data_IF_189094832236
#
_entry.id   IF_189094832236
#
_cell.length_a   1.000
_cell.length_b   1.000
_cell.length_c   1.000
_cell.angle_alpha   90.00
_cell.angle_beta   90.00
_cell.angle_gamma   90.00
#
_symmetry.space_group_name_H-M   'P 1'
#
loop_
_entity.id
_entity.type
_entity.pdbx_description
1 polymer ?
#
# COMPACT_ATOMS: atom_id res chain seq x y z
N UNK A 1 -31.67 31.06 0.63
CA UNK A 1 -30.22 31.19 1.30
C UNK A 1 -29.91 29.26 1.98
N UNK A 2 -29.16 28.92 0.89
CA UNK A 2 -28.96 27.36 1.45
C UNK A 2 -27.36 27.28 1.58
N UNK A 3 -26.96 27.19 2.68
CA UNK A 3 -25.64 26.74 3.50
C UNK A 3 -25.07 25.95 3.29
N UNK A 4 -24.11 25.73 1.62
CA UNK A 4 -23.61 24.49 1.59
C UNK A 4 -22.42 24.37 2.98
N UNK A 5 -22.63 23.02 3.51
CA UNK A 5 -22.00 22.38 4.26
C UNK A 5 -20.62 21.82 3.77
N UNK A 6 -20.02 22.17 3.91
CA UNK A 6 -18.60 21.91 3.60
C UNK A 6 -18.58 20.51 4.36
N UNK A 7 -18.66 19.16 3.87
CA UNK A 7 -18.49 18.19 3.76
C UNK A 7 -16.61 18.14 3.74
N UNK A 8 -16.23 17.88 5.92
CA UNK A 8 -15.41 17.97 6.00
C UNK A 8 -14.91 16.53 6.61
N UNK A 9 -14.67 16.02 5.49
CA UNK A 9 -14.30 14.55 5.53
C UNK A 9 -12.96 14.86 7.04
N UNK A 10 -13.18 14.50 7.89
CA UNK A 10 -12.36 13.94 9.06
C UNK A 10 -11.74 12.66 8.35
N UNK A 11 -10.67 12.25 7.87
CA UNK A 11 -9.80 11.20 7.17
C UNK A 11 -9.10 11.15 8.50
N UNK A 12 -9.78 9.96 9.20
CA UNK A 12 -9.25 9.13 10.42
C UNK A 12 -8.24 8.48 9.60
N UNK A 13 -6.56 8.55 9.64
CA UNK A 13 -5.56 7.92 9.44
C UNK A 13 -5.59 6.87 9.80
N UNK A 14 -6.04 5.73 9.88
CA UNK A 14 -5.99 4.33 10.48
C UNK A 14 -4.88 3.39 9.23
N UNK A 15 -3.55 4.57 9.97
CA UNK A 15 -2.15 3.68 8.51
C UNK A 15 -2.24 2.26 8.98
N UNK A 16 -2.62 1.77 8.01
CA UNK A 16 -2.39 0.02 8.11
C UNK A 16 -0.99 -0.11 7.43
N UNK A 17 -0.12 -0.95 8.27
CA UNK A 17 1.06 -1.22 8.75
C UNK A 17 1.48 -2.28 7.16
N UNK A 18 1.12 -1.93 6.34
CA UNK A 18 1.59 -2.78 4.80
C UNK A 18 1.90 -1.78 4.11
N UNK A 19 3.60 -1.51 4.22
CA UNK A 19 4.11 -0.52 2.87
C UNK A 19 4.35 -0.74 1.64
N UNK A 20 4.01 -0.53 0.59
CA UNK A 20 3.91 -0.75 -0.42
C UNK A 20 4.81 1.09 -0.90
N UNK A 21 5.04 0.73 -2.19
CA UNK A 21 5.93 1.77 -2.85
C UNK A 21 4.56 3.42 -2.91
N UNK A 22 3.57 2.83 -2.95
CA UNK A 22 2.29 4.17 -2.33
C UNK A 22 2.22 4.99 -1.24
N UNK A 23 3.38 4.46 0.07
CA UNK A 23 3.45 4.72 1.28
C UNK A 23 3.96 6.15 1.23
N UNK A 24 5.38 5.85 0.39
CA UNK A 24 6.22 7.91 0.57
C UNK A 24 5.30 8.65 -0.05
N UNK A 25 4.46 8.52 -2.10
CA UNK A 25 3.91 9.46 -2.27
C UNK A 25 2.43 9.41 -1.85
N UNK A 26 2.05 8.82 -0.91
CA UNK A 26 0.75 9.55 -0.43
C UNK A 26 1.08 10.37 0.99
N UNK A 27 2.21 9.79 1.67
CA UNK A 27 2.49 10.88 2.59
C UNK A 27 3.03 12.03 1.73
N UNK A 28 3.72 12.36 0.73
CA UNK A 28 3.67 13.11 -0.03
C UNK A 28 2.26 14.51 -0.32
N UNK A 29 1.63 13.52 -1.12
CA UNK A 29 0.38 14.45 -1.10
C UNK A 29 -0.24 15.07 0.41
N UNK A 30 -0.46 13.92 1.16
CA UNK A 30 -1.18 13.87 2.85
C UNK A 30 -0.24 15.23 3.21
N UNK A 31 0.96 15.52 3.26
CA UNK A 31 1.52 16.51 3.40
C UNK A 31 1.27 18.10 2.91
N UNK A 32 1.17 18.01 1.54
CA UNK A 32 0.62 18.64 0.91
C UNK A 32 -0.68 19.19 0.80
N UNK A 33 -1.41 18.41 0.89
CA UNK A 33 -2.95 18.34 1.36
C UNK A 33 -2.69 19.41 2.77
N UNK A 34 -2.29 19.02 3.79
CA UNK A 34 -2.58 19.56 4.92
C UNK A 34 -1.82 21.24 5.13
N UNK A 35 -0.98 21.26 4.52
CA UNK A 35 -0.36 22.96 3.96
C UNK A 35 -1.13 23.62 3.00
N UNK A 36 -1.80 22.92 2.29
CA UNK A 36 -2.61 24.07 1.18
C UNK A 36 -3.84 23.98 1.52
N UNK A 37 -4.60 23.63 2.73
CA UNK A 37 -5.31 23.42 3.43
C UNK A 37 -5.42 24.72 4.72
N UNK A 38 -4.23 25.38 5.02
CA UNK A 38 -3.63 26.08 5.88
C UNK A 38 -3.15 25.59 6.68
N UNK A 39 -3.00 24.40 6.97
CA UNK A 39 -2.09 23.88 8.40
C UNK A 39 -0.98 24.09 8.15
N UNK A 40 -0.41 24.78 9.59
CA UNK A 40 0.39 25.27 10.01
C UNK A 40 1.29 24.11 10.61
N UNK A 41 2.76 24.24 10.72
CA UNK A 41 3.39 23.38 11.50
C UNK A 41 4.11 23.48 12.30
N UNK A 42 4.48 23.53 13.67
CA UNK A 42 5.21 23.92 14.74
C UNK A 42 6.31 23.49 14.93
N UNK A 43 6.69 21.87 14.22
CA UNK A 43 8.17 21.60 13.89
C UNK A 43 8.32 21.55 12.56
N UNK A 44 10.04 21.63 12.20
CA UNK A 44 10.33 21.44 10.78
C UNK A 44 11.54 20.20 10.93
N UNK A 45 11.75 20.03 9.75
CA UNK A 45 12.91 19.24 9.42
C UNK A 45 13.99 19.95 9.23
N UNK A 46 14.95 19.53 10.32
CA UNK A 46 16.17 20.12 10.63
C UNK A 46 17.47 19.46 10.53
N UNK A 47 18.46 19.82 9.93
CA UNK A 47 19.81 19.72 9.83
C UNK A 47 20.22 18.25 11.05
N UNK A 48 20.27 18.91 12.30
CA UNK A 48 20.00 17.95 13.47
C UNK A 48 19.60 17.09 13.65
N UNK A 49 17.67 16.77 13.10
CA UNK A 49 16.96 16.00 13.39
C UNK A 49 17.51 14.76 11.86
N UNK A 50 17.79 15.31 11.06
CA UNK A 50 18.30 14.29 10.18
C UNK A 50 19.44 13.60 10.44
N UNK A 51 20.81 14.25 11.44
CA UNK A 51 21.71 13.81 11.52
C UNK A 51 21.18 12.54 12.53
N UNK A 52 20.40 13.00 13.38
CA UNK A 52 20.02 12.19 14.54
C UNK A 52 19.34 10.70 14.22
N UNK A 53 18.26 10.87 13.32
CA UNK A 53 17.41 9.93 12.67
C UNK A 53 18.70 8.85 11.91
N UNK A 54 19.84 9.25 11.12
CA UNK A 54 20.80 8.65 10.26
C UNK A 54 21.83 7.38 11.35
N UNK A 55 21.65 8.00 12.82
CA UNK A 55 22.65 7.29 13.71
C UNK A 55 21.35 5.98 14.71
N UNK A 56 20.07 6.15 14.43
CA UNK A 56 19.20 5.53 15.03
C UNK A 56 18.10 4.58 13.86
N UNK A 57 18.10 4.82 12.51
CA UNK A 57 17.70 4.53 11.59
C UNK A 57 18.48 3.79 11.02
N UNK A 58 17.80 2.42 10.75
CA UNK A 58 18.70 1.51 9.86
C UNK A 58 18.23 1.73 8.26
N UNK A 59 18.84 2.12 7.69
CA UNK A 59 18.66 2.00 6.34
C UNK A 59 18.89 3.66 5.32
N UNK A 60 18.80 3.39 4.43
CA UNK A 60 18.49 4.52 3.64
C UNK A 60 17.82 5.15 4.00
N UNK A 61 17.63 6.35 4.17
CA UNK A 61 16.11 6.89 4.38
C UNK A 61 15.80 7.83 3.32
N UNK A 62 14.35 7.53 2.63
CA UNK A 62 13.29 7.59 1.43
C UNK A 62 12.72 8.71 1.92
N UNK A 63 12.56 8.85 3.01
CA UNK A 63 11.16 9.92 3.78
C UNK A 63 11.64 10.88 4.62
N UNK A 64 11.37 12.06 5.09
CA UNK A 64 11.36 12.14 6.28
C UNK A 64 10.46 13.57 6.09
N UNK A 65 8.95 13.97 7.29
CA UNK A 65 8.13 14.71 7.27
C UNK A 65 7.55 14.85 8.30
N UNK A 66 6.71 15.84 8.61
CA UNK A 66 6.45 17.05 9.66
C UNK A 66 4.69 15.90 9.51
N UNK A 67 4.24 15.66 11.04
CA UNK A 67 2.87 15.02 10.84
C UNK A 67 1.90 16.04 11.89
N UNK A 68 0.67 16.44 10.95
CA UNK A 68 -0.36 17.43 11.80
C UNK A 68 -0.24 17.25 13.52
N UNK A 69 0.15 15.65 13.92
CA UNK A 69 0.02 16.30 15.58
C UNK A 69 1.41 16.03 16.16
N UNK A 70 2.20 16.92 15.07
CA UNK A 70 4.01 17.72 16.21
C UNK A 70 4.95 16.60 16.00
N UNK A 71 4.64 15.56 15.55
CA UNK A 71 5.94 14.27 15.05
C UNK A 71 6.23 14.51 13.77
N UNK A 72 7.11 13.82 13.64
CA UNK A 72 8.15 13.66 12.53
C UNK A 72 7.67 11.87 12.03
N UNK A 73 7.42 12.01 11.03
CA UNK A 73 7.73 10.35 10.41
C UNK A 73 9.17 10.18 9.60
N UNK A 74 9.87 8.94 9.87
CA UNK A 74 10.68 8.67 8.57
C UNK A 74 10.22 7.62 8.35
N UNK A 75 10.78 7.57 6.69
CA UNK A 75 10.43 6.21 5.95
C UNK A 75 11.85 5.88 5.55
N UNK A 76 12.03 4.33 5.71
CA UNK A 76 13.31 3.99 5.24
C UNK A 76 12.66 2.73 4.43
N UNK A 77 14.48 1.95 4.20
CA UNK A 77 14.63 1.66 3.04
C UNK A 77 14.07 0.07 3.87
N UNK A 78 14.10 -0.12 4.99
CA UNK A 78 13.45 -1.00 5.61
C UNK A 78 12.77 -0.93 7.03
N UNK A 79 12.56 0.40 7.24
CA UNK A 79 11.54 0.75 8.50
C UNK A 79 10.92 1.68 8.30
N UNK A 80 9.95 2.48 9.07
CA UNK A 80 9.51 3.14 9.47
C UNK A 80 9.29 3.76 11.01
N UNK A 81 10.06 4.96 10.96
CA UNK A 81 10.36 5.61 12.72
C UNK A 81 9.12 6.81 12.75
N UNK A 82 8.69 7.31 13.74
CA UNK A 82 7.93 8.43 14.35
C UNK A 82 8.50 8.60 15.75
N UNK A 83 9.20 9.99 15.64
CA UNK A 83 9.92 10.75 16.11
C UNK A 83 9.46 12.23 16.57
N UNK A 84 9.44 12.62 17.79
CA UNK A 84 9.59 13.81 18.20
C UNK A 84 10.63 14.79 17.57
N UNK A 85 10.67 15.89 17.64
CA UNK A 85 11.56 16.93 17.61
C UNK A 85 12.66 17.24 17.65
N UNK A 86 13.15 16.42 19.21
CA UNK A 86 14.38 16.37 19.83
C UNK A 86 14.73 14.67 19.38
N UNK A 87 14.44 13.73 18.42
CA UNK A 87 14.44 12.93 18.24
C UNK A 87 14.04 11.67 18.92
N UNK A 88 13.30 11.59 19.67
CA UNK A 88 13.12 10.20 20.72
C UNK A 88 11.74 9.54 19.92
N UNK A 89 12.48 8.32 19.76
CA UNK A 89 11.26 7.83 18.75
C UNK A 89 10.13 7.36 19.71
N UNK A 90 9.13 7.43 19.30
CA UNK A 90 7.56 7.00 19.97
C UNK A 90 7.32 5.95 18.88
N UNK A 91 7.70 5.36 18.00
CA UNK A 91 7.01 4.31 17.27
C UNK A 91 8.08 4.04 16.11
N UNK A 92 8.27 2.29 15.95
CA UNK A 92 9.13 1.25 14.81
C UNK A 92 7.91 0.50 14.58
N UNK A 93 8.00 0.51 13.27
CA UNK A 93 7.25 -0.65 12.36
C UNK A 93 8.31 -0.50 11.25
N UNK A 94 7.94 -2.47 10.64
CA UNK A 94 9.02 -2.68 10.11
C UNK A 94 8.54 -2.37 8.50
N UNK A 95 9.48 -2.44 7.65
CA UNK A 95 8.99 -1.62 5.98
C UNK A 95 9.60 -3.10 5.03
N UNK A 96 8.50 -3.46 3.96
CA UNK A 96 9.31 -4.00 2.67
C UNK A 96 11.00 -3.38 2.36
N UNK A 97 11.56 -4.42 2.36
CA UNK A 97 13.04 -3.74 2.02
C UNK A 97 12.67 -3.51 0.53
N UNK A 98 13.38 -2.49 0.15
CA UNK A 98 13.09 -1.88 -1.02
C UNK A 98 14.69 -1.11 -1.54
N UNK A 99 14.95 -1.98 -2.33
CA UNK A 99 16.76 -1.63 -2.52
C UNK A 99 16.85 -0.23 -3.56
N UNK A 100 16.30 1.01 -2.85
CA UNK A 100 16.85 2.07 -3.64
C UNK A 100 17.80 3.09 -2.72
N UNK A 101 18.70 3.04 -3.89
CA UNK A 101 20.14 4.07 -3.78
C UNK A 101 20.08 5.10 -4.39
N UNK A 102 20.46 5.80 -3.80
CA UNK A 102 20.52 7.33 -4.32
C UNK A 102 21.84 7.86 -4.44
N UNK A 103 22.40 8.66 -5.15
CA UNK A 103 23.63 9.30 -5.18
C UNK A 103 24.05 10.84 -4.42
N UNK A 104 22.82 11.62 -4.59
CA UNK A 104 22.80 12.57 -3.85
C UNK A 104 22.00 12.08 -2.11
N UNK A 105 22.31 12.34 -1.29
CA UNK A 105 21.78 12.09 0.20
C UNK A 105 20.86 13.31 0.30
N UNK A 106 19.86 12.84 1.25
CA UNK A 106 18.59 13.55 1.69
C UNK A 106 19.25 14.50 2.40
N UNK A 107 20.69 14.78 2.84
CA UNK A 107 21.18 15.46 3.69
C UNK A 107 21.41 16.93 2.48
N UNK A 108 22.10 16.42 1.49
CA UNK A 108 21.99 17.19 0.27
C UNK A 108 21.22 18.14 -0.32
N UNK A 109 20.06 17.70 -0.25
CA UNK A 109 18.50 17.71 -0.89
C UNK A 109 18.29 18.81 0.00
N UNK A 110 18.14 18.39 1.10
CA UNK A 110 17.83 19.50 2.28
C UNK A 110 18.38 20.97 2.19
N UNK A 111 20.17 20.36 2.41
CA UNK A 111 21.12 21.55 2.56
C UNK A 111 20.69 22.47 1.24
N UNK A 112 20.54 22.35 0.06
CA UNK A 112 19.83 22.60 -1.35
C UNK A 112 19.22 23.65 -1.37
N UNK A 113 18.20 23.03 -0.82
CA UNK A 113 16.67 23.81 -0.80
C UNK A 113 17.01 24.85 0.48
N UNK A 114 17.33 24.34 1.86
CA UNK A 114 17.22 25.16 2.61
C UNK A 114 17.68 26.82 2.73
N UNK A 115 19.45 26.21 1.81
CA UNK A 115 19.66 27.58 1.43
C UNK A 115 19.33 28.53 0.51
N UNK A 116 18.39 27.87 -0.80
CA UNK A 116 17.40 28.26 -1.92
C UNK A 116 16.68 29.04 -1.31
N UNK A 117 15.72 28.34 -0.85
CA UNK A 117 14.54 29.09 -0.24
C UNK A 117 14.19 29.70 0.88
N UNK A 118 15.54 29.28 1.61
CA UNK A 118 14.99 30.50 3.11
C UNK A 118 13.81 30.28 4.03
N UNK A 119 13.17 28.86 4.01
CA UNK A 119 12.12 28.72 4.36
C UNK A 119 12.30 27.49 5.00
N UNK A 120 11.36 27.28 6.07
CA UNK A 120 11.48 25.73 7.09
C UNK A 120 10.84 24.53 6.24
N UNK A 121 11.38 23.69 6.26
CA UNK A 121 11.65 22.54 5.20
C UNK A 121 10.23 21.49 5.58
N UNK A 122 9.58 21.59 5.52
CA UNK A 122 8.44 20.41 6.38
C UNK A 122 8.23 18.85 5.64
N UNK A 123 8.91 18.25 5.08
CA UNK A 123 9.15 17.47 4.24
C UNK A 123 10.29 17.12 3.07
N UNK A 124 10.67 16.17 2.85
CA UNK A 124 11.41 15.43 2.15
C UNK A 124 10.93 13.74 1.31
N UNK A 125 11.01 13.87 -0.03
CA UNK A 125 10.36 12.64 -0.28
C UNK A 125 11.61 12.13 -1.26
N UNK A 126 12.10 10.96 -1.28
CA UNK A 126 12.50 10.38 -2.95
C UNK A 126 11.60 9.67 -3.35
N UNK A 127 10.79 10.45 -4.49
CA UNK A 127 9.68 10.10 -5.30
C UNK A 127 10.23 9.03 -6.46
N UNK A 128 9.52 8.08 -6.65
CA UNK A 128 9.46 7.44 -8.02
C UNK A 128 9.16 8.04 -9.44
N UNK A 129 9.41 8.69 -9.95
CA UNK A 129 8.56 8.77 -10.94
C UNK A 129 9.33 7.90 -12.46
N UNK A 130 8.51 8.05 -13.92
CA UNK A 130 8.82 7.30 -14.98
C UNK A 130 10.49 7.51 -15.39
N UNK A 131 11.11 8.39 -14.91
CA UNK A 131 12.30 8.54 -15.40
C UNK A 131 13.63 8.21 -14.35
N UNK A 132 13.05 7.49 -13.23
CA UNK A 132 13.54 7.71 -11.88
C UNK A 132 13.42 8.08 -10.82
N UNK A 133 14.17 8.24 -9.61
CA UNK A 133 13.91 8.73 -8.66
C UNK A 133 14.48 10.00 -8.17
N UNK A 134 13.39 10.95 -7.64
CA UNK A 134 13.60 12.45 -7.54
C UNK A 134 13.29 13.08 -5.83
N UNK A 135 14.01 13.97 -5.64
CA UNK A 135 14.15 14.23 -4.27
C UNK A 135 13.08 15.42 -4.17
N UNK A 136 11.53 15.59 -3.75
CA UNK A 136 11.05 16.55 -3.40
C UNK A 136 10.96 16.98 -1.80
N UNK A 137 11.41 18.63 -2.37
CA UNK A 137 11.37 18.48 -0.88
C UNK A 137 10.17 19.92 -0.59
N UNK A 138 9.50 19.51 0.19
CA UNK A 138 8.54 20.63 0.26
C UNK A 138 8.41 21.21 1.93
N UNK A 139 8.43 22.63 1.66
CA UNK A 139 8.57 24.17 2.25
C UNK A 139 7.43 24.65 2.88
N UNK A 140 7.33 25.48 3.68
CA UNK A 140 5.91 26.22 3.59
C UNK A 140 5.17 26.79 2.84
N UNK A 141 5.93 27.13 1.87
CA UNK A 141 4.84 27.66 0.77
C UNK A 141 5.34 26.76 -0.72
N UNK A 142 6.30 26.21 -1.07
CA UNK A 142 7.12 25.53 -2.17
C UNK A 142 7.44 24.52 -2.12
N UNK A 143 7.23 23.50 -3.26
CA UNK A 143 7.66 22.36 -3.48
C UNK A 143 9.27 22.43 -4.62
N UNK A 144 9.95 21.80 -3.98
CA UNK A 144 11.89 21.48 -4.91
C UNK A 144 11.50 20.24 -5.30
N UNK A 145 11.60 20.21 -6.66
CA UNK A 145 12.22 18.66 -7.20
C UNK A 145 13.61 19.12 -7.62
N UNK A 146 14.20 17.93 -6.93
CA UNK A 146 15.70 17.69 -7.18
C UNK A 146 16.24 16.16 -7.80
N UNK A 147 17.43 16.17 -8.74
CA UNK A 147 18.19 15.15 -9.42
C UNK A 147 18.35 14.66 -8.10
N UNK A 148 18.55 12.96 -8.22
CA UNK A 148 19.09 11.84 -7.11
C UNK A 148 20.25 11.45 -7.26
N UNK A 149 20.71 11.74 -8.66
CA UNK A 149 22.26 11.39 -9.12
C UNK A 149 22.60 12.62 -9.27
N UNK A 150 22.14 13.70 -9.13
CA UNK A 150 23.25 14.76 -9.04
C UNK A 150 22.58 16.11 -8.34
N UNK A 151 23.15 16.84 -7.36
CA UNK A 151 22.77 17.66 -6.43
C UNK A 151 22.51 19.24 -7.34
N UNK A 152 21.15 18.95 -7.93
CA UNK A 152 20.99 20.40 -8.03
C UNK A 152 19.35 20.85 -8.50
N UNK A 153 18.69 21.72 -8.15
CA UNK A 153 17.01 22.04 -8.41
C UNK A 153 16.76 22.05 -9.71
N UNK A 154 15.66 21.22 -10.09
CA UNK A 154 15.11 20.79 -11.33
C UNK A 154 14.13 21.67 -11.54
N UNK A 155 13.13 21.96 -10.70
CA UNK A 155 12.24 22.71 -11.07
C UNK A 155 11.16 23.21 -9.52
N UNK A 156 10.58 24.34 -9.09
CA UNK A 156 10.07 24.93 -7.90
C UNK A 156 8.93 25.37 -8.50
N UNK A 157 7.84 24.86 -7.23
CA UNK A 157 6.61 24.60 -7.73
C UNK A 157 5.78 25.59 -6.20
N UNK A 158 4.77 26.27 -6.95
CA UNK A 158 3.54 26.47 -5.49
C UNK A 158 3.07 24.96 -4.88
N UNK A 159 2.34 24.75 -3.50
CA UNK A 159 2.17 23.78 -2.75
C UNK A 159 1.15 23.59 -3.32
N UNK A 160 -0.27 24.29 -4.18
CA UNK A 160 -1.03 23.91 -4.64
C UNK A 160 -0.72 22.84 -5.51
N UNK A 161 0.47 23.45 -6.88
CA UNK A 161 0.84 22.70 -7.95
C UNK A 161 1.21 21.62 -7.41
N UNK A 162 2.24 21.54 -6.81
CA UNK A 162 2.42 20.33 -6.13
C UNK A 162 1.80 18.85 -5.96
N UNK A 163 0.83 19.73 -5.25
CA UNK A 163 -0.15 18.98 -4.48
C UNK A 163 -1.47 18.36 -5.98
N UNK A 164 -1.73 18.41 -6.81
CA UNK A 164 -2.66 18.51 -7.83
C UNK A 164 -1.42 17.22 -8.51
N UNK A 165 -0.09 17.62 -8.80
CA UNK A 165 0.86 16.67 -9.78
C UNK A 165 0.97 15.39 -8.98
N UNK A 166 0.96 15.25 -7.77
CA UNK A 166 1.46 14.56 -6.66
C UNK A 166 0.02 13.58 -6.37
N UNK A 167 -0.88 13.87 -6.57
CA UNK A 167 -2.51 13.11 -6.81
C UNK A 167 -2.54 12.83 -8.05
N UNK A 168 -2.35 13.30 -9.30
CA UNK A 168 -2.32 12.73 -10.27
C UNK A 168 -0.93 11.48 -10.57
N UNK A 169 -0.30 11.58 -9.88
CA UNK A 169 1.06 10.82 -9.81
C UNK A 169 0.61 9.21 -9.15
N UNK A 170 -0.04 9.74 -7.85
CA UNK A 170 -0.68 8.61 -7.19
C UNK A 170 -1.73 7.79 -7.63
N UNK A 171 -2.97 8.82 -8.63
CA UNK A 171 -4.44 8.13 -8.88
C UNK A 171 -3.41 7.19 -10.45
N UNK A 172 -2.37 7.27 -11.07
CA UNK A 172 -1.78 7.01 -12.35
C UNK A 172 -1.01 5.25 -10.92
N UNK A 173 -0.38 5.88 -10.55
CA UNK A 173 0.65 4.45 -9.62
C UNK A 173 -0.92 3.44 -9.09
N UNK A 174 -1.92 3.70 -8.41
CA UNK A 174 -2.80 3.06 -7.90
C UNK A 174 -3.25 2.79 -9.47
N UNK A 175 -3.53 2.85 -10.69
CA UNK A 175 -4.42 2.34 -11.34
C UNK A 175 -3.16 1.16 -12.65
N UNK A 176 -2.33 1.31 -12.01
CA UNK A 176 -0.93 0.61 -13.01
C UNK A 176 -1.10 -0.63 -11.57
N UNK A 177 -1.39 -0.66 -10.47
CA UNK A 177 -1.63 -1.92 -9.88
C UNK A 177 -2.46 -3.05 -10.17
N UNK A 178 -3.92 -2.00 -10.63
CA UNK A 178 -5.16 -3.08 -11.06
C UNK A 178 -4.67 -3.49 -12.06
N UNK A 179 -3.95 -3.22 -13.30
CA UNK A 179 -3.87 -4.10 -14.43
C UNK A 179 -2.98 -5.30 -13.98
N UNK A 180 -2.12 -5.37 -12.88
CA UNK A 180 -1.68 -6.47 -12.41
C UNK A 180 -1.84 -7.90 -11.82
N UNK A 181 -2.93 -7.78 -12.28
CA UNK A 181 -3.99 -8.81 -11.96
C UNK A 181 -3.96 -9.83 -13.18
N UNK A 182 -3.40 -10.40 -13.18
CA UNK A 182 -3.64 -11.64 -14.46
C UNK A 182 -4.97 -11.76 -14.10
N UNK A 183 -5.76 -11.12 -15.35
CA UNK A 183 -6.86 -11.41 -15.60
C UNK A 183 -7.39 -12.50 -15.94
N UNK A 184 -6.77 -13.83 -15.48
CA UNK A 184 -7.46 -14.70 -14.85
C UNK A 184 -9.15 -14.37 -14.95
N UNK A 185 -9.53 -13.45 -16.88
CA UNK A 185 -11.14 -14.08 -16.56
C UNK A 185 -11.40 -15.21 -16.02
N UNK A 186 -12.42 -15.11 -15.03
CA UNK A 186 -12.72 -16.59 -14.43
C UNK A 186 -13.35 -17.31 -15.73
N UNK A 187 -12.86 -18.14 -16.98
CA UNK A 187 -13.59 -18.87 -17.49
C UNK A 187 -14.52 -18.57 -17.62
N UNK A 188 -15.70 -18.00 -18.15
CA UNK A 188 -17.24 -18.21 -17.92
C UNK A 188 -17.36 -19.76 -17.79
N UNK A 189 -17.94 -19.92 -16.16
CA UNK A 189 -17.99 -21.01 -16.14
C UNK A 189 -18.89 -21.70 -16.82
N UNK A 190 -18.38 -23.22 -17.40
CA UNK A 190 -18.54 -23.66 -18.75
C UNK A 190 -19.91 -24.29 -18.14
N UNK A 191 -21.29 -23.69 -18.57
CA UNK A 191 -22.51 -23.92 -18.70
C UNK A 191 -22.78 -25.29 -18.78
N UNK A 192 -23.12 -25.97 -16.93
CA UNK A 192 -22.77 -27.25 -16.55
C UNK A 192 -24.02 -28.22 -17.78
N UNK A 193 -23.00 -28.49 -18.76
CA UNK A 193 -23.37 -29.55 -19.64
C UNK A 193 -24.48 -30.59 -19.23
N UNK A 194 -25.95 -30.44 -19.34
CA UNK A 194 -27.01 -30.96 -19.25
C UNK A 194 -26.44 -32.94 -18.86
N UNK A 195 -26.99 -33.01 -17.90
CA UNK A 195 -26.52 -34.55 -17.72
C UNK A 195 -27.11 -35.13 -18.80
N UNK A 196 -26.91 -36.26 -19.69
CA UNK A 196 -27.36 -36.84 -20.39
C UNK A 196 -28.57 -37.66 -19.92
N UNK A 197 -30.05 -37.60 -19.69
CA UNK A 197 -31.00 -38.15 -19.69
C UNK A 197 -29.91 -40.33 -19.20
N UNK A 198 -29.88 -40.80 -18.09
CA UNK A 198 -29.67 -41.75 -18.04
C UNK A 198 -30.51 -42.98 -18.90
N UNK A 199 -30.29 -43.25 -20.24
CA UNK A 199 -30.57 -44.32 -20.65
C UNK A 199 -31.38 -45.15 -19.55
N UNK A 200 -32.70 -45.52 -19.45
CA UNK A 200 -33.64 -46.30 -18.91
C UNK A 200 -32.71 -47.35 -18.77
N UNK A 201 -33.10 -47.97 -17.46
CA UNK A 201 -32.33 -49.57 -17.16
C UNK A 201 -33.25 -50.73 -18.24
N UNK A 202 -32.91 -51.59 -18.85
CA UNK A 202 -33.59 -52.42 -19.56
C UNK A 202 -33.86 -53.56 -18.12
N UNK A 203 -35.60 -53.83 -18.49
CA UNK A 203 -35.98 -54.81 -16.86
C UNK A 203 -35.00 -55.81 -17.21
N UNK A 204 -34.67 -56.15 -15.66
CA UNK A 204 -33.70 -57.57 -15.76
C UNK A 204 -35.14 -58.64 -16.12
N UNK A 205 -35.27 -59.69 -16.85
CA UNK A 205 -36.08 -60.32 -17.08
C UNK A 205 -36.06 -61.26 -15.84
N UNK A 206 -37.25 -62.25 -15.25
CA UNK A 206 -37.76 -63.01 -14.64
C UNK A 206 -36.69 -64.48 -13.94
N UNK A 207 -35.75 -64.28 -12.88
CA UNK A 207 -35.63 -65.47 -12.91
C UNK A 207 -36.67 -66.25 -12.72
N UNK A 208 -36.56 -67.85 -13.59
CA UNK A 208 -36.87 -69.11 -13.40
C UNK A 208 -36.37 -69.42 -12.19
N UNK A 209 -37.87 -70.31 -11.50
CA UNK A 209 -38.36 -70.81 -10.19
C UNK A 209 -37.40 -72.07 -10.14
N UNK A 210 -36.41 -71.89 -9.22
CA UNK A 210 -35.91 -73.65 -9.07
C UNK A 210 -37.21 -74.19 -8.46
N UNK A 211 -37.46 -75.65 -8.61
CA UNK A 211 -38.50 -76.40 -8.63
C UNK A 211 -38.33 -76.86 -7.06
N UNK A 212 -39.44 -77.11 -6.55
CA UNK A 212 -39.22 -78.30 -5.04
C UNK A 212 -38.34 -79.00 -5.18
N UNK A 213 -37.72 -79.35 -3.70
CA UNK A 213 -36.91 -80.61 -3.66
C UNK A 213 -38.31 -81.69 -2.99
N UNK A 214 -38.96 -82.66 -3.76
CA UNK A 214 -39.01 -83.54 -2.68
C UNK A 214 -38.78 -83.77 -1.51
N UNK A 215 -39.39 -84.28 -0.74
CA UNK A 215 -39.13 -85.28 0.14
C UNK A 215 -39.48 -86.61 -0.27
N UNK A 216 -38.83 -87.63 0.78
CA UNK A 216 -38.81 -89.18 0.75
C UNK A 216 -38.30 -89.32 2.09
N UNK A 217 -38.14 -90.62 2.62
CA UNK A 217 -39.92 -91.03 3.38
C UNK A 217 -39.10 -91.76 4.62
N UNK A 218 -40.25 -91.66 5.64
CA UNK A 218 -40.67 -93.02 6.77
C UNK A 218 -39.49 -93.67 7.51
N UNK A 219 -39.86 -93.07 8.71
CA UNK A 219 -39.98 -94.48 9.62
C UNK A 219 -40.51 -94.29 10.92
N UNK A 220 -41.59 -94.82 11.00
CA UNK A 220 -42.32 -95.47 12.23
C UNK A 220 -41.19 -96.19 13.33
N UNK A 221 -41.36 -96.21 14.54
CA UNK A 221 -41.85 -97.11 16.15
C UNK A 221 -41.35 -96.89 17.30
N UNK A 222 -42.38 -96.66 17.70
CA UNK A 222 -41.59 -97.20 19.17
C UNK A 222 -43.36 -96.92 20.00
N UNK A 223 -43.97 -98.10 19.77
CA UNK A 223 -44.25 -98.93 21.40
C UNK A 223 -44.38 -98.11 22.54
N UNK A 224 -45.18 -98.08 23.32
CA UNK A 224 -46.31 -98.69 24.41
C UNK A 224 -47.69 -98.43 24.45
#
# INVERSE_FOLDING_TARGET
>A
MKRVICLVSAIVFMFSAALSVGTVLESEQSLLGYLVGGGDFELSVSITLILKVQQIAAGEILAMFVLPEGLVRVVTDSRVVTLSSDGEISEISEASEVGISSEVKMIDAFSLVSIQSREEVRGIFLVQEENGHFWHVITETKSYRLGSSFASTLNVMANEKALEEASKRLEKALGEEEDLTPSEKPGKPDDPSKPKDPGKPDDPGKPNDPGKPDTPPGKENGKN
#
